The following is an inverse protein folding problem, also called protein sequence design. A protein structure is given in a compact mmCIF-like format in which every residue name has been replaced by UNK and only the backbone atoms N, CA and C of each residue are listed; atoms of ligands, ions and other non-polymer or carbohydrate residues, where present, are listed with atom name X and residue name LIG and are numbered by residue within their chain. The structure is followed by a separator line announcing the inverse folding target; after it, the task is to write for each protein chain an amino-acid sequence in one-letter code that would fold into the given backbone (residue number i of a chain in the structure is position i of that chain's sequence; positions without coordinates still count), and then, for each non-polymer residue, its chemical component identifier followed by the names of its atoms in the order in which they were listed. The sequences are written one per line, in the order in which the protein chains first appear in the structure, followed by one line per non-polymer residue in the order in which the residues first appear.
data_IF_987776214748
#
_entry.id   IF_987776214748
#
_cell.length_a   1.000
_cell.length_b   1.000
_cell.length_c   1.000
_cell.angle_alpha   90.00
_cell.angle_beta   90.00
_cell.angle_gamma   90.00
#
_symmetry.space_group_name_H-M   'P 1'
#
loop_
_entity.id
_entity.type
_entity.pdbx_description
1 polymer ?
#
# COMPACT_ATOMS: atom_id res chain seq x y z
N UNK A 1 -8.84 -1.16 10.35
CA UNK A 1 -7.77 -0.89 10.33
C UNK A 1 -7.33 -1.32 9.31
N UNK A 2 -6.53 -0.13 8.35
CA UNK A 2 -5.88 -0.72 7.06
C UNK A 2 -4.92 -1.63 6.93
N UNK A 3 -4.21 -1.69 8.37
CA UNK A 3 -3.29 -2.90 8.13
C UNK A 3 -3.69 -3.84 9.08
N UNK A 4 -3.14 -4.83 8.76
CA UNK A 4 -3.54 -6.05 8.94
C UNK A 4 -3.14 -6.78 10.51
N UNK A 5 -1.97 -5.91 10.94
CA UNK A 5 -1.32 -6.42 11.99
C UNK A 5 0.10 -7.00 11.67
N UNK A 6 0.74 -7.62 12.58
CA UNK A 6 2.20 -8.04 12.53
C UNK A 6 1.97 -9.41 11.76
N UNK A 7 2.34 -9.81 10.86
CA UNK A 7 2.56 -11.33 10.07
C UNK A 7 4.31 -12.08 10.15
N UNK A 8 4.02 -12.89 9.22
CA UNK A 8 5.08 -13.27 9.12
C UNK A 8 5.01 -14.37 7.26
N UNK A 9 6.14 -13.37 6.85
CA UNK A 9 5.80 -14.34 5.25
C UNK A 9 7.31 -14.84 4.77
N UNK A 10 7.33 -16.13 4.28
CA UNK A 10 7.96 -16.92 3.98
C UNK A 10 8.23 -16.87 2.41
N UNK A 11 9.54 -16.46 2.08
CA UNK A 11 10.73 -15.84 1.01
C UNK A 11 10.85 -16.93 -0.23
N UNK A 12 10.76 -16.73 -1.07
CA UNK A 12 11.31 -18.46 -1.77
C UNK A 12 12.67 -18.74 -1.56
N UNK A 13 13.74 -17.59 -1.03
CA UNK A 13 14.86 -17.54 -0.70
C UNK A 13 15.18 -18.53 0.37
N UNK A 14 14.06 -18.53 1.49
CA UNK A 14 13.99 -19.10 2.50
C UNK A 14 13.67 -18.28 3.69
N UNK A 15 14.05 -16.77 3.35
CA UNK A 15 14.11 -15.94 4.70
C UNK A 15 12.47 -15.80 5.32
N UNK A 16 12.38 -15.26 6.53
CA UNK A 16 11.06 -15.22 6.82
C UNK A 16 10.80 -13.77 6.81
N UNK A 17 10.20 -12.41 6.27
CA UNK A 17 9.80 -11.61 6.48
C UNK A 17 9.16 -11.29 7.76
N UNK A 18 9.21 -10.38 9.19
CA UNK A 18 8.54 -9.86 9.28
C UNK A 18 7.62 -8.35 9.62
N UNK A 19 6.71 -8.67 9.38
CA UNK A 19 6.02 -7.21 9.26
C UNK A 19 4.30 -6.76 9.32
N UNK A 20 3.99 -5.98 8.69
CA UNK A 20 4.43 -4.74 8.89
C UNK A 20 4.61 -3.75 9.75
N UNK A 21 4.97 -3.10 9.84
CA UNK A 21 5.02 -1.63 10.84
C UNK A 21 4.51 -0.13 9.52
N UNK A 22 3.79 -0.09 9.45
CA UNK A 22 2.52 0.71 8.39
C UNK A 22 2.37 2.50 8.78
N UNK A 23 3.45 3.15 8.65
CA UNK A 23 3.16 4.78 8.74
C UNK A 23 3.41 4.95 6.82
N UNK A 24 3.00 6.40 7.85
CA UNK A 24 2.88 8.07 6.62
C UNK A 24 4.47 8.19 6.25
N UNK A 25 4.48 8.01 4.73
CA UNK A 25 5.76 8.16 4.57
C UNK A 25 5.42 9.63 3.76
N UNK A 26 6.35 10.63 3.88
CA UNK A 26 6.96 11.79 3.79
C UNK A 26 7.39 12.43 2.77
N UNK A 27 7.36 11.54 1.51
CA UNK A 27 7.79 11.25 0.01
C UNK A 27 7.22 10.19 -0.36
N UNK A 28 6.51 10.54 -1.88
CA UNK A 28 5.70 9.48 -2.61
C UNK A 28 6.40 8.42 -2.68
N UNK A 29 7.83 8.90 -2.80
CA UNK A 29 8.86 7.56 -3.29
C UNK A 29 10.02 7.69 -2.52
N UNK A 30 9.56 7.61 -0.59
CA UNK A 30 10.30 7.27 0.62
C UNK A 30 10.62 5.77 1.10
N UNK A 31 11.47 5.16 0.51
CA UNK A 31 11.92 4.29 0.91
C UNK A 31 12.92 3.74 2.45
N UNK A 32 13.21 4.77 2.84
CA UNK A 32 14.02 5.28 4.12
C UNK A 32 13.31 6.07 4.85
N UNK A 33 13.43 5.69 6.69
CA UNK A 33 12.58 6.43 7.44
C UNK A 33 12.87 8.20 7.44
N UNK A 34 14.11 8.40 7.10
CA UNK A 34 14.50 9.57 7.09
C UNK A 34 13.97 10.84 5.44
N UNK A 35 13.75 9.80 4.66
CA UNK A 35 13.21 10.06 2.58
C UNK A 35 11.85 11.36 3.39
N UNK A 36 12.19 12.45 3.06
CA UNK A 36 11.53 13.57 2.87
C UNK A 36 11.22 14.34 1.60
N UNK A 37 10.35 14.81 1.33
CA UNK A 37 10.65 15.71 0.51
C UNK A 37 9.13 16.75 0.79
N UNK A 38 9.76 18.18 0.64
CA UNK A 38 9.09 19.18 1.14
C UNK A 38 7.57 19.31 0.59
N UNK A 39 7.40 19.20 -0.72
CA UNK A 39 6.49 19.15 -1.73
C UNK A 39 5.41 18.26 -1.46
N UNK A 40 5.89 17.09 -1.54
CA UNK A 40 5.07 16.21 -0.64
C UNK A 40 4.43 16.31 0.55
N UNK A 41 5.07 16.75 1.39
CA UNK A 41 4.91 16.59 2.39
C UNK A 41 3.61 18.01 2.87
N UNK A 42 3.66 18.86 2.50
CA UNK A 42 3.13 20.38 2.22
C UNK A 42 1.61 19.87 1.53
N UNK A 43 1.69 19.07 0.72
CA UNK A 43 0.19 18.52 -0.01
C UNK A 43 -0.56 17.51 0.83
N UNK A 44 0.29 16.57 1.79
CA UNK A 44 -0.41 15.96 2.44
C UNK A 44 -0.99 16.64 3.99
N UNK A 45 -0.19 17.22 4.81
CA UNK A 45 -0.68 18.64 5.80
C UNK A 45 -2.01 19.34 5.01
N UNK A 46 -1.77 19.75 3.93
CA UNK A 46 -2.86 20.84 3.39
C UNK A 46 -3.97 20.11 3.15
N UNK A 47 -4.11 18.99 2.75
CA UNK A 47 -5.41 17.88 2.40
C UNK A 47 -6.18 17.61 3.37
N UNK A 48 -7.45 18.57 3.45
CA UNK A 48 -8.24 18.70 4.63
C UNK A 48 -8.79 16.94 4.98
N UNK A 49 -8.57 16.31 4.03
CA UNK A 49 -9.54 14.75 4.06
C UNK A 49 -8.75 13.84 5.14
N UNK A 50 -7.45 14.27 4.99
CA UNK A 50 -5.78 13.68 5.86
C UNK A 50 -6.53 13.94 7.32
N UNK A 51 -6.51 15.02 7.36
CA UNK A 51 -7.32 15.34 9.33
C UNK A 51 -8.25 14.62 9.55
N UNK A 52 -9.25 14.64 8.58
CA UNK A 52 -10.67 13.43 9.11
C UNK A 52 -10.28 12.36 9.29
N UNK A 53 -9.36 11.61 8.50
CA UNK A 53 -8.52 10.00 8.31
C UNK A 53 -7.89 10.19 9.73
N UNK A 54 -6.52 10.85 10.14
CA UNK A 54 -6.20 10.95 11.08
C UNK A 54 -6.82 11.18 12.41
N UNK A 55 -7.80 11.72 12.67
CA UNK A 55 -8.71 12.22 13.85
C UNK A 55 -9.14 11.13 13.83
N UNK A 56 -9.60 10.24 12.56
CA UNK A 56 -10.64 8.98 13.09
C UNK A 56 -9.80 7.59 13.77
N UNK A 57 -8.07 7.97 13.57
CA UNK A 57 -7.11 6.51 13.58
C UNK A 57 -6.35 6.52 14.66
N UNK A 58 -6.16 7.97 15.42
CA UNK A 58 -5.19 8.92 16.00
C UNK A 58 -4.67 7.47 16.58
N UNK A 59 -5.10 6.72 17.70
CA UNK A 59 -4.51 5.85 18.99
C UNK A 59 -4.07 5.13 18.49
N UNK A 60 -4.91 3.96 16.88
CA UNK A 60 -3.81 2.99 16.14
C UNK A 60 -2.47 3.84 15.54
N UNK A 61 -3.16 4.75 14.85
CA UNK A 61 -1.82 5.61 14.01
C UNK A 61 -0.62 5.82 15.11
N UNK A 62 -0.68 6.17 16.29
CA UNK A 62 0.17 6.12 17.41
C UNK A 62 0.78 5.11 17.93
N UNK A 63 0.04 3.60 18.04
CA UNK A 63 0.31 2.92 18.02
C UNK A 63 1.44 1.87 16.97
N UNK A 64 1.16 2.10 15.86
CA UNK A 64 1.91 1.67 14.69
C UNK A 64 2.85 2.47 14.25
N UNK A 65 3.00 3.88 14.61
CA UNK A 65 4.26 4.96 14.88
C UNK A 65 5.61 4.32 16.44
N UNK A 66 4.75 4.10 16.98
CA UNK A 66 5.86 3.63 18.32
C UNK A 66 6.38 2.06 18.47
N UNK A 67 5.39 1.25 17.46
CA UNK A 67 5.93 0.02 16.85
C UNK A 67 6.92 -0.11 15.78
N UNK A 68 6.63 0.72 14.92
CA UNK A 68 8.07 1.35 13.58
C UNK A 68 8.67 1.89 14.16
N UNK A 69 9.22 2.81 15.51
CA UNK A 69 10.47 3.46 15.97
C UNK A 69 11.01 1.97 16.90
N UNK A 70 10.21 1.10 18.14
CA UNK A 70 10.72 1.15 19.00
C UNK A 70 11.11 -0.79 18.34
N UNK A 71 11.77 -1.25 18.11
CA UNK A 71 12.27 -2.97 18.31
C UNK A 71 11.73 -3.67 18.93
N UNK A 72 11.74 -3.06 20.02
CA UNK A 72 11.66 -4.27 21.41
C UNK A 72 9.55 -4.29 21.24
N UNK A 73 8.58 -3.32 21.10
CA UNK A 73 7.65 -3.22 20.61
C UNK A 73 6.97 -3.85 19.62
N UNK A 74 8.03 -4.01 18.48
CA UNK A 74 7.84 -4.92 17.48
C UNK A 74 8.08 -6.15 17.54
N UNK A 75 8.96 -6.63 18.13
CA UNK A 75 9.09 -7.77 18.64
C UNK A 75 8.06 -8.30 19.71
N UNK A 76 7.67 -7.86 20.47
CA UNK A 76 6.49 -7.80 21.73
C UNK A 76 4.98 -8.26 20.69
N UNK A 77 5.37 -7.31 19.40
CA UNK A 77 4.15 -8.08 19.24
C UNK A 77 4.66 -9.16 17.69
N UNK A 78 5.60 -9.16 17.12
CA UNK A 78 5.42 -10.80 16.70
C UNK A 78 5.21 -12.08 17.86
N UNK A 79 5.76 -11.53 19.03
CA UNK A 79 5.75 -12.79 20.23
C UNK A 79 4.26 -13.47 20.33
N UNK A 80 3.14 -12.61 20.15
CA UNK A 80 1.48 -12.72 20.03
C UNK A 80 1.10 -13.81 18.78
N UNK A 81 2.22 -13.85 18.06
CA UNK A 81 2.35 -15.53 16.89
C UNK A 81 3.42 -16.27 17.29
N UNK A 82 4.59 -16.11 17.34
CA UNK A 82 5.12 -16.74 17.37
C UNK A 82 6.42 -16.11 18.69
N UNK A 83 5.77 -17.15 19.89
CA UNK A 83 6.63 -16.29 21.13
C UNK A 83 8.29 -16.84 21.42
N UNK A 84 8.50 -17.49 20.56
CA UNK A 84 9.87 -17.83 20.78
C UNK A 84 11.01 -16.66 19.90
N UNK A 85 10.77 -15.84 18.94
CA UNK A 85 10.95 -14.61 18.40
C UNK A 85 11.33 -13.93 19.00
N UNK A 86 13.17 -13.57 19.49
CA UNK A 86 13.83 -12.48 20.07
C UNK A 86 14.21 -11.20 19.49
N UNK A 87 14.77 -10.37 19.72
CA UNK A 87 14.82 -8.77 19.00
C UNK A 87 16.22 -9.28 18.21
N UNK A 88 17.35 -10.49 18.83
CA UNK A 88 18.25 -10.89 17.98
C UNK A 88 18.34 -11.27 16.64
N UNK A 89 16.78 -11.63 16.24
CA UNK A 89 16.56 -12.44 15.15
C UNK A 89 16.22 -11.83 13.85
N UNK A 90 15.37 -10.54 14.41
CA UNK A 90 15.52 -9.11 13.96
C UNK A 90 16.49 -8.48 12.95
N UNK A 91 16.72 -8.89 11.89
CA UNK A 91 17.36 -8.06 11.07
C UNK A 91 16.62 -6.90 9.84
N UNK A 92 16.90 -5.44 9.76
CA UNK A 92 16.29 -4.69 8.90
C UNK A 92 16.17 -5.54 7.83
N UNK A 93 15.46 -5.03 7.01
CA UNK A 93 14.79 -5.39 5.00
C UNK A 93 14.98 -3.63 4.36
N UNK A 94 14.23 -4.14 3.51
CA UNK A 94 13.78 -3.00 2.37
C UNK A 94 12.38 -2.81 3.12
N UNK A 95 11.89 -1.56 2.82
CA UNK A 95 10.72 -0.87 2.61
C UNK A 95 10.25 -1.19 1.72
N UNK A 96 8.89 -1.10 1.75
CA UNK A 96 7.60 -0.75 0.68
C UNK A 96 6.85 0.69 0.41
N UNK A 97 6.41 1.29 -0.40
CA UNK A 97 5.49 2.14 -0.54
C UNK A 97 4.39 1.57 -1.09
N UNK A 98 3.22 1.54 -0.24
CA UNK A 98 1.64 1.22 -0.75
C UNK A 98 0.78 2.90 -1.03
N UNK A 99 0.73 3.12 -1.99
CA UNK A 99 -0.30 4.31 -2.24
C UNK A 99 -1.63 3.89 -2.53
N UNK A 100 -2.48 4.63 -1.41
CA UNK A 100 -3.64 4.54 -1.12
C UNK A 100 -4.85 5.68 -1.18
N UNK A 101 -5.68 5.81 -2.45
CA UNK A 101 -6.74 6.45 -2.58
C UNK A 101 -7.25 7.34 -1.32
N UNK A 102 -7.51 8.32 -0.60
CA UNK A 102 -8.05 8.99 0.25
C UNK A 102 -9.18 9.89 -0.55
N UNK A 103 -10.46 9.28 0.04
CA UNK A 103 -11.72 10.72 -0.53
C UNK A 103 -11.71 11.98 0.06
N UNK A 104 -12.42 12.74 -0.50
CA UNK A 104 -12.64 13.90 0.30
C UNK A 104 -13.35 13.93 1.46
N UNK A 105 -13.87 12.95 1.69
CA UNK A 105 -14.97 12.40 3.22
C UNK A 105 -13.84 12.18 4.36
N UNK A 106 -12.79 11.83 3.96
CA UNK A 106 -11.66 10.77 4.95
C UNK A 106 -11.47 9.58 4.75
N UNK A 107 -12.16 9.03 4.01
CA UNK A 107 -12.49 7.29 3.72
C UNK A 107 -11.23 7.16 2.76
N UNK A 108 -10.55 5.94 3.09
CA UNK A 108 -10.16 5.36 2.02
C UNK A 108 -10.75 4.39 0.98
N UNK A 109 -9.94 3.91 -0.19
CA UNK A 109 -10.79 3.53 -0.98
C UNK A 109 -10.18 1.98 -1.15
N UNK A 110 -11.43 0.82 -0.59
CA UNK A 110 -10.90 -0.37 -0.19
C UNK A 110 -11.06 -1.12 -1.71
N UNK A 111 -10.97 -0.61 -2.71
CA UNK A 111 -11.52 -1.30 -4.32
C UNK A 111 -10.62 -0.72 -5.00
N UNK A 112 -10.89 -1.05 -6.50
CA UNK A 112 -9.98 -0.74 -7.27
C UNK A 112 -10.78 1.07 -7.76
N UNK A 113 -9.56 2.09 -7.74
CA UNK A 113 -10.51 3.49 -8.39
C UNK A 113 -10.02 3.56 -9.92
N UNK A 114 -11.21 3.29 -10.86
CA UNK A 114 -10.36 3.27 -12.54
C UNK A 114 -11.60 4.50 -13.19
N UNK A 115 -10.74 5.82 -13.02
CA UNK A 115 -11.39 6.55 -13.88
C UNK A 115 -11.07 6.84 -15.26
N UNK A 116 -12.32 6.93 -15.73
CA UNK A 116 -12.08 7.14 -16.90
C UNK A 116 -11.98 8.92 -17.52
N UNK A 117 -11.02 9.38 -18.16
CA UNK A 117 -10.85 10.07 -19.22
C UNK A 117 -11.24 10.05 -20.65
N UNK A 118 -11.07 11.54 -21.23
CA UNK A 118 -11.19 11.42 -22.52
C UNK A 118 -10.43 10.40 -23.59
N UNK A 119 -9.36 9.84 -23.49
CA UNK A 119 -8.40 9.30 -24.30
C UNK A 119 -7.61 8.87 -22.90
N UNK A 120 -7.92 8.37 -22.09
CA UNK A 120 -7.00 7.85 -20.70
C UNK A 120 -7.88 7.04 -19.91
N UNK A 121 -7.54 5.80 -19.32
CA UNK A 121 -8.16 5.49 -18.34
C UNK A 121 -6.78 5.43 -17.27
N UNK A 122 -7.31 5.80 -16.07
CA UNK A 122 -6.44 6.13 -14.68
C UNK A 122 -6.64 5.09 -14.13
N UNK A 123 -5.68 3.68 -13.45
CA UNK A 123 -5.92 3.43 -12.49
C UNK A 123 -5.46 4.22 -10.61
N UNK A 124 -6.32 4.99 -10.11
CA UNK A 124 -6.19 5.61 -9.25
C UNK A 124 -5.56 5.06 -7.74
N UNK A 125 -6.71 3.48 -7.83
CA UNK A 125 -6.43 2.72 -6.22
C UNK A 125 -6.12 1.23 -7.16
N UNK A 126 -5.41 0.68 -6.66
CA UNK A 126 -5.21 -0.59 -6.59
C UNK A 126 -4.96 -1.86 -5.36
N UNK A 127 -5.54 -1.67 -4.39
CA UNK A 127 -4.76 -1.96 -2.94
C UNK A 127 -4.81 -3.75 -3.11
N UNK A 128 -3.99 -4.20 -2.18
CA UNK A 128 -3.46 -5.42 -2.11
C UNK A 128 -5.16 -6.25 -1.79
N UNK A 129 -4.68 -7.90 -2.73
CA UNK A 129 -3.60 -7.91 -3.20
C UNK A 129 -3.42 -7.92 -5.06
N UNK A 130 -3.36 -6.57 -5.32
CA UNK A 130 -3.18 -6.54 -6.56
C UNK A 130 -2.52 -7.20 -7.77
N UNK A 131 -1.51 -6.88 -7.22
CA UNK A 131 -0.01 -8.30 -7.47
C UNK A 131 -0.87 -9.47 -7.70
N UNK A 132 -0.88 -10.11 -7.55
CA UNK A 132 -1.72 -11.31 -7.23
C UNK A 132 -3.20 -11.61 -8.34
N UNK A 133 -3.74 -10.68 -8.12
CA UNK A 133 -4.87 -10.30 -8.98
C UNK A 133 -4.84 -9.46 -10.11
N UNK A 134 -3.83 -9.29 -10.52
CA UNK A 134 -2.83 -8.23 -11.68
C UNK A 134 -3.81 -8.48 -13.34
N UNK A 135 -3.60 -10.35 -13.31
CA UNK A 135 -4.44 -10.52 -14.79
C UNK A 135 -5.83 -10.42 -14.88
N UNK A 136 -6.66 -10.25 -13.80
CA UNK A 136 -8.05 -10.04 -13.48
C UNK A 136 -8.53 -8.56 -13.97
N UNK A 137 -7.19 -7.89 -12.96
CA UNK A 137 -7.38 -6.24 -12.87
C UNK A 137 -6.86 -5.88 -14.15
N UNK A 138 -6.40 -6.52 -14.75
CA UNK A 138 -6.28 -6.30 -16.31
C UNK A 138 -7.17 -6.70 -17.39
N UNK A 139 -7.94 -7.34 -17.43
CA UNK A 139 -9.37 -7.90 -17.77
C UNK A 139 -10.59 -7.21 -17.72
N UNK A 140 -10.23 -6.57 -16.28
CA UNK A 140 -11.67 -5.68 -15.61
C UNK A 140 -10.93 -4.25 -16.32
N UNK A 141 -9.78 -3.53 -16.72
CA UNK A 141 -9.37 -2.21 -17.33
C UNK A 141 -9.81 -2.45 -18.45
N UNK A 142 -9.48 -4.15 -19.25
CA UNK A 142 -10.01 -3.66 -20.90
C UNK A 142 -11.66 -3.76 -20.77
N UNK A 143 -12.07 -4.16 -20.05
CA UNK A 143 -13.62 -4.60 -20.76
C UNK A 143 -14.44 -2.59 -20.35
N UNK A 144 -13.34 -1.81 -19.62
CA UNK A 144 -13.87 -0.64 -19.63
C UNK A 144 -13.59 0.46 -20.60
N UNK A 145 -12.84 0.06 -21.76
CA UNK A 145 -12.16 0.67 -22.61
C UNK A 145 -13.51 0.60 -23.94
N UNK A 146 -14.09 1.72 -24.30
CA UNK A 146 -14.83 1.32 -25.35
C UNK A 146 -13.73 0.39 -26.96
N UNK A 147 -14.90 -0.38 -27.80
CA UNK A 147 -14.06 -0.83 -28.98
C UNK A 147 -13.35 0.58 -29.74
N UNK A 148 -12.10 0.66 -30.21
CA UNK A 148 -11.16 1.18 -31.18
C UNK A 148 -11.36 1.20 -32.24
N UNK A 149 -11.83 1.45 -33.51
CA UNK A 149 -12.41 0.69 -34.71
C UNK A 149 -11.48 1.33 -35.32
N UNK A 150 -10.40 2.16 -35.05
CA UNK A 150 -9.44 2.47 -36.10
C UNK A 150 -8.24 1.46 -35.47
N UNK A 151 -8.23 0.95 -34.56
CA UNK A 151 -7.35 -0.08 -34.42
C UNK A 151 -7.55 -1.48 -35.45
N UNK A 152 -6.39 -1.56 -36.24
CA UNK A 152 -6.58 -2.92 -37.01
C UNK A 152 -5.92 -4.32 -35.49
N UNK A 153 -7.01 -5.13 -35.18
CA UNK A 153 -6.26 -6.67 -34.72
C UNK A 153 -4.62 -6.84 -34.91
N UNK A 154 -4.34 -6.87 -34.29
CA UNK A 154 -2.57 -7.74 -34.76
C UNK A 154 -2.50 -8.93 -34.42
N UNK A 155 -3.30 -9.75 -33.55
CA UNK A 155 -3.37 -10.91 -33.15
C UNK A 155 -4.42 -12.13 -34.38
N UNK A 156 -3.71 -12.75 -35.52
CA UNK A 156 -4.27 -12.96 -36.23
C UNK A 156 -4.69 -14.60 -35.05
N UNK A 157 -6.16 -15.35 -35.43
CA UNK A 157 -6.91 -15.80 -34.76
C UNK A 157 -5.92 -16.98 -35.53
N UNK A 158 -5.53 -17.78 -34.21
CA UNK A 158 -5.16 -18.86 -34.51
C UNK A 158 -5.65 -20.11 -34.40
N UNK A 159 -6.10 -20.74 -34.97
CA UNK A 159 -7.38 -21.62 -35.37
C UNK A 159 -6.64 -23.40 -34.62
#
# INVERSE_FOLDING_TARGET
FPFLGVHFTRMIDGTVHAGPNAVLSLKREGYHKTDFDLRDFTEVMTYPAFWKLAAKYADEGMKEIIRSFSKAVFTKSLQKLIPEVKSEDLVPTHAGVRAQALMNDGKLVDDFLIVQGENSVHVCNAPSPAATSSIEIGKAIVAQIPEQSHLQPTVSSVN
#
